data_IF_800717867231
#
_entry.id   IF_800717867231
#
_cell.length_a   1.000
_cell.length_b   1.000
_cell.length_c   1.000
_cell.angle_alpha   90.00
_cell.angle_beta   90.00
_cell.angle_gamma   90.00
#
_symmetry.space_group_name_H-M   'P 1'
#
loop_
_entity.id
_entity.type
_entity.pdbx_description
1 polymer ?
#
# COMPACT_ATOMS: atom_id res chain seq x y z
N UNK A 1 -28.20 42.99 11.08
CA UNK A 1 -28.99 42.85 11.72
C UNK A 1 -29.16 41.17 12.61
N UNK A 2 -28.30 40.69 13.39
CA UNK A 2 -28.63 39.43 13.68
C UNK A 2 -29.89 39.32 14.87
N UNK A 3 -30.03 38.69 15.39
CA UNK A 3 -29.84 36.94 15.14
C UNK A 3 -30.71 35.36 15.60
N UNK A 4 -30.52 34.44 15.66
CA UNK A 4 -30.99 33.33 16.45
C UNK A 4 -32.56 32.50 16.36
N UNK A 5 -32.83 31.66 15.91
CA UNK A 5 -32.16 30.16 17.09
C UNK A 5 -32.33 28.74 16.66
N UNK A 6 -30.73 27.78 17.33
CA UNK A 6 -30.42 26.55 18.09
C UNK A 6 -31.21 26.05 16.98
N UNK A 7 -30.20 23.94 16.78
CA UNK A 7 -29.38 23.42 17.49
C UNK A 7 -30.72 22.30 18.59
N UNK A 8 -30.47 20.67 17.26
CA UNK A 8 -31.00 19.62 18.58
C UNK A 8 -29.78 19.11 19.03
N UNK A 9 -30.16 18.84 20.51
CA UNK A 9 -29.78 18.09 21.33
C UNK A 9 -29.46 16.85 21.48
N UNK A 10 -28.33 16.02 21.37
CA UNK A 10 -28.20 14.64 22.11
C UNK A 10 -27.50 14.83 23.58
N UNK A 11 -28.87 14.08 24.58
CA UNK A 11 -28.63 14.38 26.21
C UNK A 11 -27.11 13.84 25.96
N UNK A 12 -25.92 14.35 27.34
CA UNK A 12 -24.91 14.18 27.92
C UNK A 12 -25.57 14.06 29.28
N UNK A 13 -25.64 12.80 29.75
CA UNK A 13 -26.08 12.47 31.20
C UNK A 13 -24.31 12.38 32.13
N UNK A 14 -24.21 13.40 32.66
CA UNK A 14 -23.19 13.73 33.66
C UNK A 14 -23.95 12.98 35.04
N UNK A 15 -22.83 11.75 35.48
CA UNK A 15 -22.83 11.60 37.24
C UNK A 15 -21.88 11.96 37.66
N UNK A 16 -21.81 12.73 38.18
CA UNK A 16 -20.61 13.54 38.89
C UNK A 16 -20.22 12.60 40.32
N UNK A 17 -18.83 12.22 39.94
CA UNK A 17 -18.28 10.85 41.31
C UNK A 17 -16.41 11.15 41.22
N UNK A 18 -16.32 12.02 42.34
CA UNK A 18 -14.96 12.37 42.89
C UNK A 18 -14.05 10.82 42.40
N UNK A 19 -12.96 11.29 41.54
CA UNK A 19 -12.12 10.36 42.05
C UNK A 19 -11.07 10.19 40.64
N UNK A 20 -9.60 10.41 40.80
CA UNK A 20 -8.55 10.08 39.82
C UNK A 20 -8.61 8.58 38.69
N UNK A 21 -8.80 8.27 37.74
CA UNK A 21 -8.24 7.19 36.85
C UNK A 21 -8.23 7.91 35.52
N UNK A 22 -7.48 7.17 35.19
CA UNK A 22 -6.59 7.22 33.66
C UNK A 22 -8.21 6.62 32.77
N UNK A 23 -8.16 7.70 31.70
CA UNK A 23 -9.62 7.45 31.09
C UNK A 23 -8.83 6.09 29.82
N UNK A 24 -9.14 5.14 30.11
CA UNK A 24 -8.98 4.26 29.10
C UNK A 24 -10.25 4.09 28.11
N UNK A 25 -9.67 4.19 27.15
CA UNK A 25 -10.73 4.12 25.89
C UNK A 25 -11.50 2.71 25.95
N UNK A 26 -11.98 2.18 26.11
CA UNK A 26 -12.80 0.90 25.62
C UNK A 26 -13.22 0.86 24.17
N UNK A 27 -12.71 0.64 23.79
CA UNK A 27 -13.41 0.46 21.83
C UNK A 27 -14.56 -0.73 22.51
N UNK A 28 -16.04 -0.40 22.10
CA UNK A 28 -16.71 -0.86 22.49
C UNK A 28 -16.99 -1.65 21.53
N UNK A 29 -16.21 -3.21 21.58
CA UNK A 29 -16.56 -4.15 20.55
C UNK A 29 -18.51 -4.52 20.21
N UNK A 30 -18.82 -3.63 19.07
CA UNK A 30 -20.01 -4.52 18.88
C UNK A 30 -19.67 -5.46 17.49
N UNK A 31 -20.35 -6.65 18.08
CA UNK A 31 -20.01 -8.00 17.73
C UNK A 31 -20.19 -7.95 16.23
N UNK A 32 -19.20 -8.10 15.37
CA UNK A 32 -19.11 -8.55 13.93
C UNK A 32 -18.15 -8.17 13.09
N UNK A 33 -17.08 -9.79 12.31
CA UNK A 33 -16.43 -9.34 11.77
C UNK A 33 -15.21 -8.59 12.19
N UNK A 34 -13.84 -8.91 12.66
CA UNK A 34 -12.50 -8.19 12.78
C UNK A 34 -12.34 -7.24 11.82
N UNK A 35 -11.87 -5.97 12.82
CA UNK A 35 -11.25 -5.05 10.90
C UNK A 35 -10.45 -5.61 10.50
N UNK A 36 -10.48 -5.31 9.10
CA UNK A 36 -8.85 -6.28 8.43
C UNK A 36 -7.74 -5.19 8.62
N UNK A 37 -6.64 -6.11 8.72
CA UNK A 37 -5.14 -5.65 9.26
C UNK A 37 -4.72 -3.94 8.38
N UNK A 38 -4.14 -3.05 9.13
CA UNK A 38 -3.56 -2.01 8.23
C UNK A 38 -2.44 -2.59 7.91
N UNK A 39 -2.14 -2.23 6.35
CA UNK A 39 -0.72 -1.99 5.77
C UNK A 39 0.00 -0.37 5.95
N UNK A 40 1.01 -0.06 6.55
CA UNK A 40 2.02 0.74 6.86
C UNK A 40 3.29 0.83 6.23
N UNK A 41 3.50 2.06 5.54
CA UNK A 41 5.14 1.97 4.36
C UNK A 41 5.71 3.14 4.87
N UNK A 42 6.92 3.22 4.27
CA UNK A 42 7.50 4.06 4.22
C UNK A 42 8.16 4.19 3.12
N UNK A 43 8.24 5.85 2.45
CA UNK A 43 8.41 5.97 1.03
C UNK A 43 9.72 6.83 0.77
N UNK A 44 10.91 6.85 0.45
CA UNK A 44 11.84 7.26 0.57
C UNK A 44 13.21 7.12 -0.49
N UNK A 45 14.38 8.01 -0.66
CA UNK A 45 15.14 7.58 -1.73
C UNK A 45 16.07 6.27 -0.38
N UNK A 46 16.73 6.14 -1.19
CA UNK A 46 17.90 5.16 -0.88
C UNK A 46 18.96 5.85 0.01
N UNK A 47 19.14 5.11 1.51
CA UNK A 47 19.47 5.98 2.27
C UNK A 47 18.71 6.86 3.30
N UNK A 48 17.68 7.13 2.93
CA UNK A 48 16.67 8.38 4.04
C UNK A 48 16.04 7.65 5.17
N UNK A 49 16.27 6.59 5.97
CA UNK A 49 16.13 5.86 6.84
C UNK A 49 14.53 4.83 6.96
N UNK A 50 14.43 4.61 5.50
CA UNK A 50 13.02 3.75 5.62
C UNK A 50 12.91 2.47 6.31
N UNK A 51 13.59 1.61 6.67
CA UNK A 51 13.96 0.69 7.66
C UNK A 51 13.76 0.93 9.47
N UNK A 52 14.45 2.42 9.35
CA UNK A 52 14.78 2.70 10.73
C UNK A 52 13.00 3.29 11.21
N UNK A 53 12.43 3.83 9.86
CA UNK A 53 11.23 4.27 10.21
C UNK A 53 10.14 3.20 10.52
N UNK A 54 10.48 2.26 9.41
CA UNK A 54 9.41 1.03 10.19
C UNK A 54 9.55 0.63 11.35
N UNK A 55 10.87 -0.07 11.99
CA UNK A 55 11.25 -0.95 13.27
C UNK A 55 10.56 0.25 13.88
N UNK A 56 10.48 1.77 14.17
CA UNK A 56 10.37 2.51 15.23
C UNK A 56 8.29 2.53 15.17
N UNK A 57 7.92 2.31 13.90
CA UNK A 57 6.43 2.50 13.68
C UNK A 57 6.00 1.01 14.49
N UNK A 58 6.63 0.17 13.78
CA UNK A 58 6.58 -1.22 14.64
C UNK A 58 6.36 -1.36 16.00
N UNK A 59 7.52 -0.78 16.64
CA UNK A 59 7.74 -0.96 17.91
C UNK A 59 6.44 0.12 18.86
N UNK A 60 6.35 1.16 17.90
CA UNK A 60 4.89 2.04 18.52
C UNK A 60 4.10 1.49 18.70
N UNK A 61 3.23 0.76 16.93
CA UNK A 61 2.11 0.10 17.08
C UNK A 61 1.93 -1.12 18.16
N UNK A 62 2.79 -2.19 18.20
CA UNK A 62 3.22 -3.21 19.41
C UNK A 62 3.29 -2.41 20.95
N UNK A 63 4.00 -1.61 21.73
CA UNK A 63 3.68 -0.70 22.58
C UNK A 63 2.40 -0.13 22.64
N UNK A 64 1.96 0.28 21.76
CA UNK A 64 0.00 0.60 22.29
C UNK A 64 -0.98 -0.28 22.05
N UNK A 65 -0.75 -1.88 22.22
CA UNK A 65 -1.12 -2.96 22.05
C UNK A 65 -1.67 -3.87 20.83
N UNK A 66 -1.55 -3.07 19.90
CA UNK A 66 -1.66 -3.75 18.18
C UNK A 66 -0.32 -5.42 18.44
N UNK A 67 -1.48 -5.90 17.91
CA UNK A 67 -0.50 -7.03 16.82
C UNK A 67 -0.13 -6.75 15.90
N UNK A 68 1.58 -6.71 15.88
CA UNK A 68 2.38 -5.98 14.49
C UNK A 68 3.07 -7.02 14.38
N UNK A 69 3.33 -6.77 12.61
CA UNK A 69 3.87 -7.81 11.74
C UNK A 69 5.17 -6.48 11.24
N UNK A 70 5.97 -6.87 11.38
CA UNK A 70 7.47 -6.26 10.40
C UNK A 70 7.62 -6.69 9.66
N UNK A 71 7.30 -6.81 8.56
CA UNK A 71 7.87 -7.57 7.33
C UNK A 71 8.91 -6.41 6.80
N UNK A 72 10.22 -7.19 6.66
CA UNK A 72 11.27 -6.66 5.81
C UNK A 72 11.52 -7.50 4.88
N UNK A 73 12.05 -6.11 3.95
CA UNK A 73 12.25 -7.03 2.04
C UNK A 73 13.96 -6.69 1.53
N UNK A 74 14.61 -6.14 2.70
CA UNK A 74 16.12 -5.55 2.21
C UNK A 74 16.48 -7.12 2.48
N UNK A 75 17.53 -7.30 2.52
CA UNK A 75 18.91 -8.65 2.73
C UNK A 75 20.07 -7.44 3.39
N UNK A 76 19.89 -6.63 3.49
CA UNK A 76 21.14 -5.72 4.52
C UNK A 76 20.60 -6.50 6.30
N UNK A 77 21.78 -6.32 7.09
CA UNK A 77 21.70 -6.51 8.57
C UNK A 77 21.17 -5.41 9.49
N UNK A 78 20.29 -4.11 8.64
CA UNK A 78 19.89 -2.90 9.26
C UNK A 78 18.68 -3.29 10.66
N UNK A 79 17.84 -4.45 9.93
CA UNK A 79 16.56 -4.13 10.73
C UNK A 79 16.40 -5.50 11.82
N UNK A 80 17.97 -6.68 11.42
CA UNK A 80 18.68 -7.25 12.44
C UNK A 80 19.19 -6.80 13.67
N UNK A 81 20.05 -5.45 13.46
CA UNK A 81 20.85 -4.65 14.20
C UNK A 81 19.78 -3.55 14.87
N UNK A 82 19.12 -2.87 14.46
CA UNK A 82 17.98 -2.31 15.03
C UNK A 82 17.21 -2.97 15.89
N UNK A 83 16.60 -4.17 15.63
CA UNK A 83 15.58 -5.01 16.45
C UNK A 83 16.53 -5.81 17.60
N UNK A 84 17.76 -6.35 17.59
CA UNK A 84 18.80 -6.98 18.21
C UNK A 84 18.33 -8.39 18.24
N UNK A 85 17.37 -8.61 17.31
CA UNK A 85 17.28 -10.13 17.38
C UNK A 85 17.51 -10.47 15.82
N UNK A 86 17.27 -11.92 15.66
CA UNK A 86 17.90 -12.26 13.96
C UNK A 86 15.95 -12.47 14.02
N UNK A 87 16.03 -11.96 12.63
CA UNK A 87 15.11 -12.07 11.89
C UNK A 87 15.20 -13.30 10.34
N UNK A 88 14.17 -13.93 10.26
CA UNK A 88 14.51 -15.25 9.67
C UNK A 88 13.19 -15.19 8.48
N UNK A 89 13.08 -16.12 7.58
CA UNK A 89 11.84 -16.27 6.60
C UNK A 89 11.09 -17.01 7.15
N UNK A 90 10.51 -17.23 8.50
CA UNK A 90 9.31 -17.05 9.05
C UNK A 90 9.28 -16.49 10.06
N UNK A 91 7.81 -16.47 10.46
CA UNK A 91 7.23 -15.47 11.80
C UNK A 91 8.17 -15.49 12.61
N UNK A 92 8.68 -14.65 13.24
CA UNK A 92 8.94 -15.07 14.35
C UNK A 92 8.49 -13.40 15.96
N UNK A 93 8.74 -13.75 17.05
CA UNK A 93 8.16 -13.24 18.05
C UNK A 93 9.33 -12.27 18.25
N UNK A 94 10.11 -11.42 18.04
CA UNK A 94 10.84 -10.32 18.67
C UNK A 94 10.67 -9.40 19.72
N UNK A 95 9.78 -9.10 19.97
CA UNK A 95 9.36 -8.76 21.01
C UNK A 95 7.16 -8.89 21.35
N UNK A 96 6.88 -8.42 22.52
CA UNK A 96 5.49 -8.46 23.74
C UNK A 96 4.43 -7.85 22.11
N UNK A 97 3.50 -8.36 21.24
CA UNK A 97 2.55 -7.73 20.36
C UNK A 97 3.39 -7.63 18.52
N UNK A 98 4.73 -8.00 18.88
CA UNK A 98 5.92 -7.82 17.65
C UNK A 98 6.75 -8.73 16.99
N UNK A 99 5.88 -9.43 15.76
CA UNK A 99 5.85 -10.55 14.93
C UNK A 99 7.38 -9.90 14.00
N UNK A 100 8.08 -10.75 13.96
CA UNK A 100 8.83 -10.24 12.70
C UNK A 100 9.30 -11.17 11.50
N UNK A 101 9.37 -10.88 10.14
CA UNK A 101 9.36 -11.81 8.79
C UNK A 101 10.16 -10.83 8.35
N UNK A 102 11.22 -11.54 7.23
CA UNK A 102 12.47 -11.53 6.15
C UNK A 102 11.96 -12.36 4.91
N UNK A 103 11.31 -11.84 3.66
CA UNK A 103 11.03 -11.78 2.71
C UNK A 103 12.08 -12.47 2.00
N UNK A 104 12.34 -13.96 1.99
CA UNK A 104 13.45 -13.86 0.54
C UNK A 104 12.70 -14.55 -0.65
N UNK A 105 12.85 -13.95 -1.61
CA UNK A 105 12.37 -14.61 -2.58
C UNK A 105 12.83 -15.82 -3.25
N UNK A 106 14.17 -15.87 -3.62
CA UNK A 106 14.32 -17.46 -3.73
C UNK A 106 13.90 -18.75 -2.50
N UNK A 107 13.34 -18.67 -1.57
CA UNK A 107 12.73 -19.31 -0.60
C UNK A 107 11.25 -19.35 -1.18
N UNK A 108 10.88 -18.25 -1.34
CA UNK A 108 9.48 -17.58 -1.34
C UNK A 108 8.70 -18.55 -3.04
N UNK A 109 9.76 -18.78 -3.47
CA UNK A 109 9.28 -19.24 -5.20
C UNK A 109 9.06 -20.75 -5.08
N UNK A 110 9.94 -21.56 -3.98
CA UNK A 110 9.96 -23.15 -3.81
C UNK A 110 8.36 -23.40 -3.47
N UNK A 111 7.56 -23.06 -2.85
CA UNK A 111 6.09 -22.99 -2.46
C UNK A 111 5.33 -23.17 -3.45
N UNK A 112 5.24 -22.04 -4.37
CA UNK A 112 4.84 -21.78 -5.82
C UNK A 112 5.07 -23.11 -6.86
N UNK A 113 6.25 -23.38 -7.07
CA UNK A 113 6.77 -24.15 -8.08
C UNK A 113 6.32 -25.82 -7.64
N UNK A 114 6.50 -25.79 -6.09
CA UNK A 114 6.02 -27.65 -5.85
C UNK A 114 4.39 -27.00 -5.94
N UNK A 115 3.59 -26.42 -5.77
CA UNK A 115 2.29 -26.46 -5.95
C UNK A 115 1.84 -26.68 -7.60
N UNK A 116 2.88 -26.24 -8.37
CA UNK A 116 2.72 -25.88 -9.59
C UNK A 116 2.50 -27.53 -10.23
N UNK A 117 4.09 -28.21 -9.85
CA UNK A 117 4.08 -29.64 -9.96
C UNK A 117 3.49 -30.57 -9.66
N UNK A 118 2.47 -30.04 -8.29
CA UNK A 118 1.32 -31.38 -7.91
C UNK A 118 0.01 -31.02 -8.65
N UNK A 119 -0.20 -30.25 -9.20
CA UNK A 119 -1.58 -29.73 -10.13
C UNK A 119 -0.87 -30.54 -11.62
N UNK A 120 0.41 -30.22 -11.96
CA UNK A 120 1.02 -30.89 -13.31
C UNK A 120 0.66 -32.20 -13.00
N UNK A 121 1.13 -32.90 -12.04
CA UNK A 121 1.08 -34.43 -11.72
C UNK A 121 -0.20 -35.09 -11.92
N UNK A 122 -1.29 -34.16 -11.54
CA UNK A 122 -2.61 -34.69 -11.63
C UNK A 122 -3.24 -34.46 -12.94
N UNK A 123 -2.64 -33.95 -13.68
CA UNK A 123 -3.35 -33.00 -15.03
C UNK A 123 -2.56 -33.93 -16.17
N UNK A 124 -0.96 -33.90 -16.14
CA UNK A 124 0.13 -34.16 -17.20
C UNK A 124 -0.40 -33.20 -18.23
N UNK A 125 0.11 -31.90 -17.91
CA UNK A 125 -0.48 -30.85 -19.05
C UNK A 125 0.64 -30.47 -19.43
N UNK A 126 2.26 -30.52 -18.75
CA UNK A 126 3.49 -30.46 -19.40
C UNK A 126 4.19 -31.68 -19.94
N UNK A 127 3.22 -33.27 -19.71
CA UNK A 127 4.11 -34.07 -20.35
C UNK A 127 5.53 -34.42 -18.89
N UNK A 128 5.95 -34.08 -17.82
CA UNK A 128 6.56 -33.96 -17.08
C UNK A 128 7.76 -33.70 -17.20
N UNK A 129 7.49 -31.84 -18.06
CA UNK A 129 8.66 -30.53 -18.32
C UNK A 129 8.78 -30.25 -16.03
N UNK A 130 7.60 -29.80 -15.96
CA UNK A 130 7.76 -29.42 -14.49
C UNK A 130 8.33 -30.14 -13.64
N UNK A 131 8.13 -31.57 -13.77
CA UNK A 131 9.01 -32.77 -12.71
C UNK A 131 10.58 -32.28 -12.83
N UNK A 132 10.97 -31.93 -14.01
CA UNK A 132 12.45 -32.27 -14.21
C UNK A 132 13.06 -30.64 -13.43
N UNK A 133 12.07 -29.73 -13.11
CA UNK A 133 12.38 -28.21 -12.69
C UNK A 133 13.01 -28.63 -10.94
N UNK A 134 14.32 -28.04 -11.33
CA UNK A 134 14.45 -28.30 -9.32
C UNK A 134 14.94 -26.85 -8.85
N UNK A 135 13.90 -26.43 -7.80
CA UNK A 135 13.51 -25.27 -7.66
C UNK A 135 14.80 -24.31 -6.70
N UNK A 136 15.58 -24.53 -6.29
CA UNK A 136 16.90 -24.35 -5.84
C UNK A 136 18.13 -24.09 -6.72
N UNK A 137 17.71 -24.32 -8.16
CA UNK A 137 18.40 -24.15 -9.54
C UNK A 137 17.99 -22.43 -10.08
N UNK A 138 16.75 -22.33 -9.65
CA UNK A 138 16.03 -21.07 -10.28
C UNK A 138 16.70 -19.88 -9.52
N UNK A 139 17.02 -19.31 -10.61
CA UNK A 139 17.54 -17.68 -10.11
C UNK A 139 16.42 -16.82 -9.81
N UNK A 140 16.36 -15.74 -9.15
CA UNK A 140 15.30 -14.77 -9.29
C UNK A 140 15.56 -13.87 -10.25
N UNK A 141 14.79 -13.71 -11.18
CA UNK A 141 14.24 -12.46 -12.35
C UNK A 141 14.03 -11.19 -12.04
N UNK A 142 14.41 -10.11 -12.52
CA UNK A 142 14.07 -9.44 -12.25
C UNK A 142 11.95 -9.20 -12.25
N UNK A 143 11.76 -8.27 -11.13
CA UNK A 143 10.51 -8.17 -10.73
C UNK A 143 9.58 -9.47 -9.89
N UNK A 144 10.68 -10.39 -10.00
CA UNK A 144 9.68 -11.92 -9.07
C UNK A 144 9.85 -11.45 -7.21
N UNK A 145 10.70 -10.61 -7.10
CA UNK A 145 10.37 -10.12 -5.67
C UNK A 145 9.79 -9.20 -5.32
N UNK A 146 9.30 -8.13 -6.36
CA UNK A 146 8.20 -7.71 -5.88
C UNK A 146 6.45 -8.61 -6.23
N UNK A 147 6.34 -9.35 -7.21
CA UNK A 147 5.36 -10.54 -6.99
C UNK A 147 5.17 -11.47 -5.89
N UNK A 148 6.39 -11.65 -5.75
CA UNK A 148 6.43 -12.39 -3.92
C UNK A 148 6.19 -11.86 -3.36
N UNK A 149 6.19 -10.39 -2.98
CA UNK A 149 6.62 -9.48 -2.25
C UNK A 149 4.65 -9.17 -1.74
N UNK A 150 4.13 -8.99 -2.69
CA UNK A 150 2.38 -9.39 -2.99
C UNK A 150 1.71 -10.39 -2.26
N UNK A 151 2.18 -11.60 -2.83
CA UNK A 151 1.52 -13.04 -2.46
C UNK A 151 2.16 -13.12 -1.02
N UNK A 152 2.87 -12.85 -0.03
CA UNK A 152 3.04 -12.70 1.22
C UNK A 152 2.30 -11.31 2.15
N UNK A 153 2.40 -10.26 1.41
CA UNK A 153 1.36 -9.29 2.30
C UNK A 153 0.20 -9.82 2.11
N UNK A 154 -0.53 -10.41 0.78
CA UNK A 154 -1.78 -11.00 0.76
C UNK A 154 -2.11 -12.00 2.01
N UNK A 155 -1.04 -12.90 2.31
CA UNK A 155 -1.37 -13.82 3.11
C UNK A 155 -1.22 -13.59 4.55
N UNK A 156 -0.39 -12.37 4.69
CA UNK A 156 -0.43 -11.71 6.18
C UNK A 156 -1.68 -10.73 6.31
N UNK A 157 -2.06 -10.14 5.49
CA UNK A 157 -3.08 -9.05 5.58
C UNK A 157 -4.67 -9.77 5.31
N UNK A 158 -4.72 -11.44 4.79
CA UNK A 158 -5.70 -11.83 4.84
C UNK A 158 -6.22 -10.91 3.63
N UNK A 159 -6.18 -10.23 2.88
CA UNK A 159 -6.94 -9.80 1.40
C UNK A 159 -8.06 -10.33 0.77
N UNK A 160 -8.33 -11.94 1.01
CA UNK A 160 -9.34 -12.81 0.35
C UNK A 160 -9.58 -14.01 1.53
N UNK A 161 -9.70 -13.45 2.90
CA UNK A 161 -10.10 -14.46 3.51
C UNK A 161 -11.74 -14.02 3.44
N UNK A 162 -12.73 -14.11 2.74
CA UNK A 162 -14.13 -14.10 2.59
C UNK A 162 -14.87 -15.16 2.90
N UNK A 163 -14.97 -16.10 4.30
CA UNK A 163 -15.83 -16.69 4.46
C UNK A 163 -15.20 -18.13 4.57
N UNK A 164 -14.18 -18.23 4.90
CA UNK A 164 -13.52 -19.69 5.21
C UNK A 164 -13.14 -18.91 6.76
N UNK A 165 -13.59 -20.40 8.13
CA UNK A 165 -13.04 -20.48 9.24
C UNK A 165 -11.45 -20.25 9.48
N UNK A 166 -10.72 -19.80 9.02
CA UNK A 166 -9.52 -19.25 9.22
C UNK A 166 -9.30 -18.34 10.61
N UNK A 167 -8.90 -18.72 11.47
CA UNK A 167 -8.35 -18.09 12.62
C UNK A 167 -8.34 -16.23 12.25
N UNK A 168 -9.36 -15.60 12.55
CA UNK A 168 -9.10 -13.92 12.02
C UNK A 168 -7.70 -13.67 12.11
N UNK A 169 -7.59 -12.30 11.44
CA UNK A 169 -6.45 -11.66 10.83
C UNK A 169 -5.39 -11.69 12.36
N UNK A 170 -4.19 -12.35 12.23
CA UNK A 170 -3.26 -12.61 13.11
C UNK A 170 -2.68 -11.06 14.16
N UNK A 171 -3.09 -10.34 12.62
CA UNK A 171 -2.13 -9.14 12.79
C UNK A 171 -3.40 -7.68 13.34
N UNK A 172 -3.35 -6.77 13.87
CA UNK A 172 -4.20 -5.51 13.53
C UNK A 172 -3.28 -4.55 12.51
N UNK A 173 -1.91 -4.42 12.14
CA UNK A 173 -0.81 -3.70 11.76
C UNK A 173 0.18 -4.72 10.93
N UNK A 174 0.24 -4.25 9.94
CA UNK A 174 1.73 -4.84 8.97
C UNK A 174 2.40 -3.59 8.41
N UNK A 175 3.26 -3.54 9.47
CA UNK A 175 4.56 -2.68 8.67
C UNK A 175 5.17 -3.31 7.58
N UNK A 176 5.41 -2.93 6.46
CA UNK A 176 6.07 -3.20 5.42
C UNK A 176 7.72 -2.19 5.04
N UNK A 177 8.67 -2.71 5.68
CA UNK A 177 9.61 -2.16 5.30
C UNK A 177 10.28 -2.47 3.34
N UNK A 178 9.89 -1.68 2.89
CA UNK A 178 9.54 -1.63 1.04
C UNK A 178 11.57 -1.20 1.18
N UNK A 179 12.04 -2.49 0.24
CA UNK A 179 13.97 -2.19 -0.26
C UNK A 179 13.57 -0.87 -1.61
N UNK A 180 12.87 -1.18 -2.23
CA UNK A 180 13.29 -0.29 -3.37
C UNK A 180 11.35 0.68 -3.85
N UNK A 181 11.12 2.04 -3.11
CA UNK A 181 9.68 2.87 -3.22
C UNK A 181 9.33 2.91 -4.40
N UNK A 182 10.17 2.74 -5.90
CA UNK A 182 9.69 2.53 -7.26
C UNK A 182 8.89 1.59 -7.80
N UNK A 183 9.42 0.52 -6.89
CA UNK A 183 8.89 -1.16 -7.35
C UNK A 183 7.47 -1.09 -6.07
N UNK A 184 7.41 -0.33 -5.08
CA UNK A 184 6.23 -0.04 -4.00
C UNK A 184 4.82 0.71 -5.03
N UNK A 185 5.45 1.60 -5.74
CA UNK A 185 4.52 2.15 -6.31
C UNK A 185 3.70 1.73 -7.63
N UNK A 186 4.79 0.99 -8.20
CA UNK A 186 4.42 0.44 -9.76
C UNK A 186 3.50 -1.06 -8.90
N UNK A 187 3.64 -1.32 -7.75
CA UNK A 187 2.99 -2.73 -7.18
C UNK A 187 1.66 -1.92 -6.71
N UNK A 188 1.87 -0.60 -6.34
CA UNK A 188 0.23 -0.13 -5.69
C UNK A 188 -1.00 0.37 -7.43
N UNK A 189 -0.10 0.71 -8.27
CA UNK A 189 -0.63 0.96 -9.70
C UNK A 189 -0.59 0.05 -10.44
N UNK A 190 -0.49 -1.26 -9.87
CA UNK A 190 -0.34 -2.59 -10.34
C UNK A 190 -1.83 -3.19 -10.96
N UNK A 191 -2.65 -3.04 -10.06
CA UNK A 191 -3.67 -3.51 -10.37
C UNK A 191 -4.54 -3.12 -11.41
N UNK A 192 -4.36 -1.44 -11.17
CA UNK A 192 -5.56 -0.88 -12.60
C UNK A 192 -4.75 -1.29 -13.60
N UNK A 193 -3.61 -1.40 -13.92
CA UNK A 193 -2.67 -1.65 -14.90
C UNK A 193 -2.64 -2.95 -15.33
N UNK A 194 -2.92 -4.12 -14.48
CA UNK A 194 -2.74 -5.50 -14.96
C UNK A 194 -4.45 -5.58 -15.12
N UNK A 195 -5.26 -5.17 -15.36
CA UNK A 195 -6.86 -5.03 -15.66
C UNK A 195 -6.45 -5.13 -17.16
N UNK A 196 -5.75 -4.11 -17.22
CA UNK A 196 -5.87 -3.59 -19.16
C UNK A 196 -4.87 -4.79 -19.34
N UNK A 197 -3.70 -5.20 -19.03
CA UNK A 197 -3.16 -6.06 -19.70
C UNK A 197 -3.58 -7.55 -19.80
N UNK A 198 -4.64 -8.08 -18.72
CA UNK A 198 -5.55 -8.91 -18.86
C UNK A 198 -6.37 -9.05 -19.88
N UNK A 199 -7.12 -7.93 -19.97
CA UNK A 199 -7.96 -7.87 -21.00
C UNK A 199 -7.39 -8.10 -22.69
N UNK A 200 -6.11 -7.47 -22.93
CA UNK A 200 -5.54 -8.12 -24.14
C UNK A 200 -5.34 -9.67 -24.45
N UNK A 201 -4.94 -10.35 -22.98
CA UNK A 201 -4.52 -11.61 -22.88
C UNK A 201 -5.48 -12.16 -22.98
N UNK A 202 -6.89 -12.13 -22.43
CA UNK A 202 -8.01 -12.80 -22.89
C UNK A 202 -8.39 -12.30 -24.23
N UNK A 203 -8.41 -11.25 -24.60
CA UNK A 203 -9.09 -11.26 -26.05
C UNK A 203 -8.11 -12.19 -27.04
N UNK A 204 -6.49 -12.34 -26.69
CA UNK A 204 -5.79 -13.36 -27.56
C UNK A 204 -5.77 -14.76 -27.18
N UNK A 205 -6.16 -15.53 -25.33
CA UNK A 205 -7.13 -16.31 -25.51
C UNK A 205 -8.44 -16.51 -26.35
N UNK A 206 -9.27 -15.81 -26.48
CA UNK A 206 -10.46 -15.98 -26.91
C UNK A 206 -10.23 -15.73 -28.46
N UNK A 207 -9.81 -14.70 -29.20
CA UNK A 207 -10.27 -14.46 -30.73
C UNK A 207 -9.22 -15.51 -31.40
N UNK A 208 -7.94 -16.04 -30.81
CA UNK A 208 -6.96 -16.81 -31.53
C UNK A 208 -6.74 -18.34 -31.71
N UNK A 209 -6.89 -19.08 -32.63
CA UNK A 209 -7.39 -20.16 -32.53
C UNK A 209 -6.30 -21.33 -31.50
N UNK A 210 -4.87 -20.90 -31.54
CA UNK A 210 -3.60 -21.18 -30.56
C UNK A 210 -4.27 -21.00 -28.81
N UNK A 211 -4.79 -20.13 -28.89
CA UNK A 211 -5.24 -19.58 -27.33
C UNK A 211 -6.61 -19.99 -27.04
N UNK A 212 -7.54 -20.37 -27.60
CA UNK A 212 -8.69 -21.16 -27.62
C UNK A 212 -8.28 -22.48 -27.08
N UNK A 213 -7.77 -23.21 -28.21
CA UNK A 213 -6.96 -24.74 -27.85
C UNK A 213 -6.17 -24.68 -25.94
N UNK A 214 -5.32 -23.82 -26.40
CA UNK A 214 -4.18 -23.90 -24.86
C UNK A 214 -4.68 -22.94 -23.91
N UNK A 215 -5.31 -21.78 -23.56
CA UNK A 215 -5.59 -21.12 -22.73
C UNK A 215 -6.42 -21.74 -21.58
N UNK A 216 -7.51 -22.63 -21.42
CA UNK A 216 -8.58 -23.50 -20.54
C UNK A 216 -7.22 -23.91 -19.12
N UNK A 217 -6.15 -25.02 -20.46
CA UNK A 217 -5.55 -25.62 -19.20
C UNK A 217 -4.53 -24.73 -18.83
N UNK A 218 -4.18 -24.14 -19.29
CA UNK A 218 -2.57 -22.87 -18.81
C UNK A 218 -3.14 -22.27 -17.60
N UNK A 219 -4.32 -22.01 -18.17
CA UNK A 219 -5.28 -20.57 -17.39
C UNK A 219 -5.82 -21.38 -15.86
N UNK A 220 -6.32 -22.62 -15.70
CA UNK A 220 -6.57 -23.66 -14.70
C UNK A 220 -5.36 -23.66 -13.96
N UNK A 221 -4.26 -24.26 -14.65
CA UNK A 221 -2.65 -24.58 -13.98
C UNK A 221 -2.13 -23.63 -12.92
N UNK A 222 -2.47 -22.29 -13.57
CA UNK A 222 -1.37 -21.26 -12.79
C UNK A 222 -2.47 -20.74 -11.68
N UNK A 223 -4.03 -20.43 -11.95
CA UNK A 223 -5.10 -20.21 -11.22
C UNK A 223 -4.97 -21.32 -9.94
N UNK A 224 -4.97 -22.50 -10.17
CA UNK A 224 -4.38 -23.71 -8.86
C UNK A 224 -3.57 -24.10 -8.00
N UNK A 225 -2.36 -23.26 -8.82
CA UNK A 225 -1.23 -22.95 -8.07
C UNK A 225 -1.04 -22.17 -7.39
N UNK A 226 -1.60 -21.19 -7.82
CA UNK A 226 -2.13 -19.68 -6.86
C UNK A 226 -3.04 -20.00 -5.66
N UNK A 227 -4.26 -20.59 -5.64
CA UNK A 227 -5.03 -21.10 -4.84
C UNK A 227 -4.58 -21.54 -3.72
N UNK A 228 -4.74 -20.46 -1.92
CA UNK A 228 -3.74 -21.88 -0.79
C UNK A 228 -4.89 -22.65 -0.73
N UNK A 229 -5.99 -22.48 -0.96
CA UNK A 229 -7.58 -23.17 -0.14
C UNK A 229 -8.41 -23.97 -1.02
N UNK A 230 -8.43 -23.92 -2.36
CA UNK A 230 -8.94 -24.79 -3.21
C UNK A 230 -9.05 -26.62 -3.44
N UNK A 231 -10.27 -26.95 -3.29
CA UNK A 231 -10.26 -28.24 -3.46
C UNK A 231 -9.74 -28.70 -4.46
N UNK A 232 -9.44 -29.04 -4.79
CA UNK A 232 -8.77 -29.97 -6.81
C UNK A 232 -10.33 -30.53 -6.90
N UNK A 233 -11.14 -30.65 -7.86
CA UNK A 233 -11.76 -30.96 -8.14
C UNK A 233 -13.17 -30.66 -9.38
N UNK A 234 -13.39 -28.53 -8.94
CA UNK A 234 -14.37 -28.34 -9.53
C UNK A 234 -14.01 -27.82 -11.11
N UNK A 235 -14.75 -28.62 -11.70
CA UNK A 235 -14.25 -28.37 -13.29
C UNK A 235 -14.97 -26.78 -13.61
N UNK A 236 -14.22 -26.09 -13.45
CA UNK A 236 -14.46 -23.96 -13.75
C UNK A 236 -14.35 -23.84 -15.29
N UNK A 237 -15.48 -23.11 -15.57
CA UNK A 237 -15.04 -22.50 -17.12
C UNK A 237 -14.50 -21.88 -17.43
N UNK A 238 -13.68 -21.43 -18.19
CA UNK A 238 -12.08 -20.68 -18.71
C UNK A 238 -12.54 -19.00 -18.46
N UNK A 239 -14.03 -18.50 -18.75
CA UNK A 239 -14.76 -17.26 -18.61
C UNK A 239 -14.87 -17.10 -16.91
N UNK A 240 -15.30 -18.07 -16.18
CA UNK A 240 -15.06 -17.81 -14.61
C UNK A 240 -14.02 -17.46 -14.24
N UNK A 241 -12.71 -18.35 -14.29
CA UNK A 241 -11.53 -18.00 -13.63
C UNK A 241 -11.37 -16.36 -14.65
N UNK A 242 -11.49 -15.89 -15.42
CA UNK A 242 -10.98 -14.81 -15.63
C UNK A 242 -11.37 -14.08 -15.00
N UNK A 243 -13.05 -13.82 -14.82
CA UNK A 243 -13.81 -12.46 -14.43
C UNK A 243 -13.34 -12.90 -12.61
N UNK A 244 -13.53 -14.13 -11.96
CA UNK A 244 -12.61 -14.44 -10.65
C UNK A 244 -10.85 -13.33 -10.79
N UNK A 245 -10.22 -13.15 -11.06
CA UNK A 245 -8.62 -12.88 -11.68
C UNK A 245 -9.24 -11.18 -11.66
N UNK A 246 -10.24 -10.93 -12.62
CA UNK A 246 -10.70 -9.45 -12.89
C UNK A 246 -11.37 -8.79 -11.24
N UNK A 247 -11.92 -9.91 -10.59
CA UNK A 247 -12.75 -9.43 -9.36
C UNK A 247 -11.36 -9.34 -8.09
N UNK A 248 -10.56 -9.96 -8.19
CA UNK A 248 -9.40 -10.16 -7.28
C UNK A 248 -8.84 -8.81 -7.55
N UNK A 249 -8.49 -8.41 -8.60
CA UNK A 249 -7.28 -7.49 -9.09
C UNK A 249 -8.06 -6.28 -8.38
N UNK A 250 -9.44 -6.05 -8.78
CA UNK A 250 -10.55 -4.86 -8.63
C UNK A 250 -10.62 -4.85 -7.05
N UNK A 251 -10.97 -5.84 -6.02
CA UNK A 251 -10.68 -5.70 -4.62
C UNK A 251 -8.91 -5.73 -4.43
N UNK A 252 -8.14 -5.80 -4.61
CA UNK A 252 -6.64 -5.45 -4.44
C UNK A 252 -6.46 -3.61 -4.33
N UNK A 253 -6.99 -3.15 -5.65
CA UNK A 253 -6.96 -1.97 -6.14
C UNK A 253 -7.67 -0.73 -5.11
N UNK A 254 -8.99 -1.40 -4.94
CA UNK A 254 -10.02 -0.66 -3.57
C UNK A 254 -9.20 -0.96 -2.22
N UNK A 255 -8.28 -2.08 -2.28
CA UNK A 255 -8.02 -2.09 -0.63
C UNK A 255 -6.53 -0.76 -1.01
N UNK A 256 -5.43 -0.80 -1.87
CA UNK A 256 -4.32 0.13 -1.77
C UNK A 256 -5.41 1.44 -1.92
N UNK A 257 -6.54 1.82 -2.59
CA UNK A 257 -6.54 3.13 -2.25
C UNK A 257 -7.24 4.04 -1.24
N UNK A 258 -7.75 2.90 0.03
CA UNK A 258 -8.42 3.06 1.00
C UNK A 258 -7.60 3.16 2.44
N UNK A 259 -7.68 4.51 2.35
CA UNK A 259 -6.28 4.89 3.99
C UNK A 259 -6.73 4.96 5.48
N UNK A 260 -7.94 3.44 5.15
CA UNK A 260 -8.24 2.74 6.88
C UNK A 260 -7.26 2.05 6.44
N UNK A 261 -7.06 1.28 5.44
CA UNK A 261 -6.00 0.01 5.03
C UNK A 261 -4.86 0.00 5.11
N UNK A 262 -3.94 0.57 4.13
CA UNK A 262 -2.99 1.54 3.86
C UNK A 262 -2.86 3.38 4.31
N UNK A 263 -1.39 2.68 5.17
CA UNK A 263 -0.83 4.04 5.30
C UNK A 263 0.81 4.31 4.63
N UNK A 264 1.04 5.26 3.82
CA UNK A 264 2.17 5.64 3.43
C UNK A 264 2.56 6.80 4.12
N UNK A 265 3.92 6.72 4.08
CA UNK A 265 4.38 7.91 4.84
C UNK A 265 5.56 8.58 4.23
N UNK A 266 6.00 10.01 3.73
CA UNK A 266 6.98 10.14 3.18
C UNK A 266 8.23 10.24 4.50
N UNK A 267 9.55 9.84 3.43
CA UNK A 267 10.92 10.34 4.67
C UNK A 267 11.96 10.23 4.03
N UNK A 268 12.52 11.42 5.25
CA UNK A 268 13.41 12.22 4.44
C UNK A 268 14.47 12.83 5.50
N UNK A 269 15.48 13.07 5.26
CA UNK A 269 16.67 13.99 5.86
C UNK A 269 15.91 15.29 5.37
N UNK A 270 15.69 15.66 6.29
CA UNK A 270 15.20 17.25 5.92
C UNK A 270 16.06 18.46 5.81
N UNK A 271 17.43 18.22 6.11
CA UNK A 271 18.76 18.94 5.71
C UNK A 271 19.00 19.07 4.53
N UNK A 272 18.76 17.86 3.81
CA UNK A 272 19.63 17.59 2.66
C UNK A 272 18.31 18.17 1.39
N UNK A 273 18.72 18.79 0.77
CA UNK A 273 17.98 19.51 -0.71
C UNK A 273 17.45 18.51 -1.39
N UNK A 274 18.23 17.26 -2.07
CA UNK A 274 18.17 16.15 -2.92
C UNK A 274 17.18 15.70 -2.33
N UNK A 275 17.18 15.40 -0.46
CA UNK A 275 16.39 14.25 -0.05
C UNK A 275 14.80 15.25 0.30
N UNK A 276 14.88 15.98 0.50
CA UNK A 276 13.31 16.99 0.73
C UNK A 276 12.57 17.03 -0.87
N UNK A 277 13.44 17.37 -1.96
CA UNK A 277 12.57 17.16 -3.70
C UNK A 277 12.72 15.42 -3.76
N UNK A 278 13.27 14.75 -3.43
CA UNK A 278 13.35 13.23 -3.75
C UNK A 278 11.62 13.03 -3.07
N UNK A 279 10.98 13.33 -1.69
CA UNK A 279 10.38 13.40 -1.11
C UNK A 279 8.80 13.80 -1.78
N UNK A 280 9.14 14.95 -2.13
CA UNK A 280 8.14 15.45 -2.71
C UNK A 280 8.11 15.07 -4.31
N UNK A 281 9.06 14.75 -5.03
CA UNK A 281 8.80 13.55 -6.12
C UNK A 281 7.96 12.15 -5.96
N UNK A 282 8.34 11.43 -4.65
CA UNK A 282 7.27 10.42 -4.28
C UNK A 282 5.94 11.06 -3.97
N UNK A 283 6.23 11.91 -3.19
CA UNK A 283 4.42 12.17 -3.08
C UNK A 283 3.58 12.49 -4.20
N UNK A 284 3.92 12.83 -5.14
CA UNK A 284 3.29 13.03 -6.25
C UNK A 284 3.32 11.44 -7.27
N UNK A 285 4.21 10.62 -7.06
CA UNK A 285 3.69 9.22 -8.15
C UNK A 285 2.76 8.25 -6.80
N UNK A 286 3.06 8.84 -5.77
CA UNK A 286 2.74 8.02 -5.42
C UNK A 286 0.85 8.47 -5.58
N UNK A 287 0.60 9.54 -5.76
CA UNK A 287 -0.87 10.36 -5.69
C UNK A 287 -1.07 9.33 -7.36
N UNK A 288 -0.21 9.39 -8.46
CA UNK A 288 -0.36 8.89 -9.59
C UNK A 288 -0.29 7.31 -9.72
N UNK A 289 0.31 7.07 -8.92
CA UNK A 289 -0.04 5.16 -8.94
C UNK A 289 -1.61 4.90 -7.60
N UNK A 290 -1.99 5.79 -7.31
CA UNK A 290 -3.36 5.56 -6.81
C UNK A 290 -3.54 5.91 -5.22
N UNK A 291 -2.52 5.82 -4.62
CA UNK A 291 -2.82 5.77 -3.39
C UNK A 291 -2.64 7.10 -2.49
N UNK A 292 -2.38 7.32 -1.55
CA UNK A 292 -2.17 8.64 -0.45
C UNK A 292 -1.38 8.28 0.20
N UNK A 293 -0.51 9.93 0.72
CA UNK A 293 0.59 9.43 1.58
C UNK A 293 -0.80 10.53 2.86
N UNK A 294 0.17 9.64 4.17
CA UNK A 294 -1.07 10.13 5.67
C UNK A 294 0.00 11.18 6.00
N UNK A 295 1.22 11.46 5.64
CA UNK A 295 2.34 12.05 6.48
C UNK A 295 3.86 12.25 6.08
N UNK A 296 4.60 12.84 6.32
CA UNK A 296 5.69 13.18 6.13
C UNK A 296 6.58 13.25 7.66
N UNK A 297 7.62 12.84 7.49
CA UNK A 297 8.34 12.72 8.84
C UNK A 297 10.10 13.04 8.21
N UNK A 298 10.80 13.63 9.25
CA UNK A 298 11.84 14.07 8.95
C UNK A 298 12.97 13.65 10.02
N UNK A 299 14.07 12.92 9.55
CA UNK A 299 14.80 12.63 11.05
C UNK A 299 15.58 13.83 11.69
N UNK A 300 15.45 14.19 12.78
CA UNK A 300 16.30 15.56 13.62
C UNK A 300 16.81 14.83 14.71
N UNK A 301 17.80 15.53 15.42
CA UNK A 301 18.05 15.22 16.67
C UNK A 301 17.39 16.34 17.53
N UNK A 302 17.27 17.25 17.50
CA UNK A 302 16.06 18.05 17.97
C UNK A 302 15.33 18.58 16.90
N UNK A 303 13.68 18.50 17.06
CA UNK A 303 12.82 18.75 16.28
C UNK A 303 12.94 20.18 15.79
N UNK A 304 13.60 21.16 17.20
CA UNK A 304 13.41 22.40 16.28
C UNK A 304 14.75 22.94 15.02
N UNK A 305 15.42 21.48 14.96
CA UNK A 305 16.02 22.15 13.15
C UNK A 305 15.62 21.77 12.03
N UNK A 306 14.23 21.23 12.15
CA UNK A 306 13.63 21.05 11.12
C UNK A 306 13.29 22.92 10.87
N UNK A 307 14.00 23.16 9.86
CA UNK A 307 13.42 24.52 8.93
C UNK A 307 11.74 24.49 8.66
N UNK A 308 11.48 25.74 9.26
CA UNK A 308 9.57 26.06 8.89
C UNK A 308 9.42 25.94 7.06
N UNK A 309 10.22 26.38 6.24
CA UNK A 309 10.43 26.13 5.33
C UNK A 309 10.34 24.86 4.52
N UNK A 310 10.80 23.93 5.03
CA UNK A 310 10.55 22.45 4.80
C UNK A 310 9.21 21.54 5.14
N UNK A 311 8.95 22.14 6.00
CA UNK A 311 7.28 21.82 6.55
C UNK A 311 6.49 22.47 5.66
N UNK A 312 6.58 23.59 5.17
CA UNK A 312 5.85 24.61 4.23
C UNK A 312 5.67 24.22 3.05
N UNK A 313 7.11 23.14 2.28
CA UNK A 313 6.57 22.48 1.31
C UNK A 313 5.60 21.51 0.94
N UNK A 314 5.22 20.58 2.03
CA UNK A 314 5.10 19.33 2.54
C UNK A 314 3.39 19.69 2.67
N UNK A 315 2.76 21.23 2.72
CA UNK A 315 1.15 21.48 3.32
C UNK A 315 0.52 21.00 1.31
N UNK A 316 -0.93 20.65 1.96
CA UNK A 316 -1.44 20.60 3.23
C UNK A 316 -1.38 19.13 4.12
N UNK A 317 -0.30 18.05 3.94
CA UNK A 317 0.16 17.15 4.55
C UNK A 317 0.90 18.09 6.14
N UNK A 318 0.63 17.00 6.92
CA UNK A 318 0.75 17.01 8.09
C UNK A 318 2.55 16.73 7.98
N UNK A 319 3.62 17.22 8.95
CA UNK A 319 5.11 16.72 8.51
C UNK A 319 5.29 16.80 10.06
N UNK A 320 6.37 15.87 10.46
CA UNK A 320 7.13 15.46 12.04
C UNK A 320 8.00 15.27 12.06
N UNK A 321 8.99 14.73 12.88
CA UNK A 321 10.57 14.45 13.51
C UNK A 321 9.88 13.12 13.91
N UNK A 322 11.16 12.39 12.92
CA UNK A 322 11.19 10.96 14.21
C UNK A 322 12.59 11.44 14.62
N UNK A 323 13.14 10.55 15.58
CA UNK A 323 14.37 10.46 16.26
C UNK A 323 15.39 9.60 15.63
N UNK A 324 16.75 10.22 15.60
CA UNK A 324 17.64 9.19 14.93
C UNK A 324 17.96 8.51 16.23
N UNK A 325 18.11 7.07 15.53
CA UNK A 325 18.96 5.98 16.05
C UNK A 325 20.35 5.48 16.36
N UNK A 326 21.36 5.32 16.74
CA UNK A 326 22.58 4.87 16.50
C UNK A 326 22.64 3.41 16.10
N UNK A 327 22.96 2.73 14.91
CA UNK A 327 22.98 1.94 14.19
C UNK A 327 24.05 1.01 15.11
N UNK A 328 25.20 1.76 15.47
CA UNK A 328 25.91 0.40 16.00
C UNK A 328 26.21 0.00 17.49
N UNK A 329 24.60 -0.17 17.95
CA UNK A 329 24.32 -1.16 18.91
C UNK A 329 22.65 -1.21 18.42
N UNK A 330 21.99 -2.35 19.67
CA UNK A 330 20.42 -2.55 20.01
C UNK A 330 19.91 -1.39 20.43
N UNK A 331 18.69 -1.00 19.49
CA UNK A 331 18.40 0.79 19.98
C UNK A 331 17.74 0.31 21.31
N UNK A 332 17.72 1.91 22.16
CA UNK A 332 17.23 1.47 23.02
C UNK A 332 15.64 2.43 22.90
N UNK A 333 14.65 1.22 22.41
CA UNK A 333 13.44 1.50 22.34
C UNK A 333 12.66 2.32 23.62
N UNK A 334 13.10 1.72 24.46
CA UNK A 334 12.14 2.70 25.60
C UNK A 334 12.36 4.48 25.49
N UNK A 335 13.87 4.43 25.37
CA UNK A 335 13.91 5.95 25.16
C UNK A 335 13.78 6.58 23.87
N UNK A 336 13.77 5.69 22.66
CA UNK A 336 13.49 5.94 21.60
C UNK A 336 11.62 6.05 21.52
N UNK A 337 10.89 5.78 21.91
CA UNK A 337 9.16 5.66 22.37
C UNK A 337 8.34 6.87 23.18
N UNK A 338 9.76 7.19 24.21
CA UNK A 338 9.55 8.37 24.89
C UNK A 338 9.43 9.70 24.15
N UNK A 339 10.61 9.36 23.14
CA UNK A 339 11.15 11.01 22.83
C UNK A 339 9.95 11.75 21.10
N UNK A 340 9.38 10.29 21.05
CA UNK A 340 8.14 10.13 19.93
C UNK A 340 7.13 11.95 20.59
N UNK A 341 7.08 12.98 19.73
CA UNK A 341 6.07 13.92 20.13
C UNK A 341 4.95 13.86 19.92
N UNK A 342 4.05 14.15 20.15
CA UNK A 342 2.39 13.84 20.16
C UNK A 342 1.88 13.77 18.93
N UNK A 343 2.59 14.86 17.85
CA UNK A 343 2.19 15.22 16.60
C UNK A 343 2.77 13.91 15.79
N UNK A 344 3.60 13.01 15.89
CA UNK A 344 4.70 12.28 15.61
C UNK A 344 3.51 10.86 15.84
N UNK A 345 3.09 10.53 17.12
CA UNK A 345 2.07 9.65 17.67
C UNK A 345 0.64 9.88 16.79
N UNK A 346 0.56 10.99 16.68
CA UNK A 346 -0.87 11.10 16.27
C UNK A 346 -1.07 10.75 14.27
N UNK A 347 0.22 11.27 13.64
CA UNK A 347 0.56 10.60 12.50
C UNK A 347 0.78 8.94 12.45
N UNK A 348 1.17 8.94 13.28
CA UNK A 348 1.48 7.03 13.41
C UNK A 348 -0.03 6.96 13.47
N UNK A 349 -0.70 6.97 14.66
CA UNK A 349 -2.64 6.93 14.29
C UNK A 349 -3.00 7.04 13.37
N UNK A 350 -2.75 7.75 12.18
CA UNK A 350 -2.96 8.18 11.01
C UNK A 350 -4.67 8.83 11.18
N UNK A 351 -4.65 9.87 12.67
CA UNK A 351 -5.69 10.81 12.78
C UNK A 351 -5.82 12.27 11.90
N UNK A 352 -4.90 12.07 10.84
CA UNK A 352 -4.85 13.59 10.07
C UNK A 352 -6.05 13.39 8.89
N UNK A 353 -6.15 14.32 8.64
CA UNK A 353 -7.43 15.11 7.43
C UNK A 353 -6.58 14.24 6.23
N UNK A 354 -7.10 13.29 5.72
CA UNK A 354 -7.22 12.93 3.99
C UNK A 354 -7.50 13.77 3.11
N UNK A 355 -6.35 13.98 2.45
CA UNK A 355 -6.93 15.14 1.25
C UNK A 355 -6.91 14.33 0.15
N UNK A 356 -8.34 14.64 -0.79
CA UNK A 356 -8.97 14.02 -2.29
C UNK A 356 -7.77 14.30 -3.40
N UNK A 357 -6.95 13.58 -4.05
CA UNK A 357 -6.00 13.69 -5.04
C UNK A 357 -6.76 14.10 -6.09
N UNK A 358 -7.99 14.23 -6.43
CA UNK A 358 -9.06 14.40 -7.50
C UNK A 358 -10.26 15.02 -6.91
N UNK A 359 -10.37 16.43 -7.58
CA UNK A 359 -11.81 16.75 -7.05
C UNK A 359 -12.58 17.23 -8.40
N UNK A 360 -13.92 17.03 -8.23
CA UNK A 360 -14.67 17.55 -9.60
C UNK A 360 -16.36 18.28 -9.16
N UNK A 361 -15.82 19.19 -10.11
CA UNK A 361 -17.04 20.13 -10.18
C UNK A 361 -18.11 20.55 -11.44
N UNK A 362 -18.82 19.89 -10.64
CA UNK A 362 -19.67 19.45 -12.09
C UNK A 362 -20.39 21.39 -12.76
N UNK A 363 -20.65 22.05 -11.63
CA UNK A 363 -21.12 23.11 -12.38
C UNK A 363 -19.83 23.89 -13.01
N UNK A 364 -18.56 24.19 -12.71
CA UNK A 364 -17.33 24.51 -13.49
C UNK A 364 -16.99 23.94 -14.86
N UNK A 365 -17.60 22.33 -14.53
CA UNK A 365 -17.58 21.42 -15.73
C UNK A 365 -16.08 21.04 -15.22
N UNK A 366 -15.09 21.03 -14.36
CA UNK A 366 -13.48 21.36 -14.12
C UNK A 366 -13.04 19.72 -13.59
N UNK A 367 -12.17 19.79 -13.37
CA UNK A 367 -11.48 18.45 -12.82
C UNK A 367 -10.21 18.91 -11.91
N UNK A 368 -10.13 18.89 -10.90
CA UNK A 368 -8.80 19.45 -10.23
C UNK A 368 -8.35 17.80 -9.48
N UNK A 369 -6.96 17.87 -10.32
CA UNK A 369 -6.27 16.60 -9.76
C UNK A 369 -4.71 17.28 -9.32
N UNK A 370 -4.43 17.09 -7.97
CA UNK A 370 -3.65 17.43 -6.63
C UNK A 370 -2.68 16.42 -7.01
N UNK A 371 -1.26 17.35 -7.93
CA UNK A 371 0.21 16.67 -8.35
C UNK A 371 1.43 17.77 -7.87
N UNK A 372 1.40 17.23 -6.27
CA UNK A 372 2.65 17.96 -5.75
C UNK A 372 4.14 17.01 -6.23
N UNK A 373 5.29 17.94 -6.76
CA UNK A 373 6.62 17.09 -6.92
C UNK A 373 6.87 17.58 -8.28
N UNK A 374 5.86 17.86 -9.37
CA UNK A 374 6.14 18.25 -10.77
C UNK A 374 5.96 19.62 -10.95
N UNK A 375 6.70 18.96 -12.29
CA UNK A 375 7.10 20.18 -12.89
C UNK A 375 6.19 20.41 -14.20
N UNK A 376 5.38 21.73 -14.86
CA UNK A 376 4.25 21.52 -15.51
C UNK A 376 5.12 20.93 -17.22
N UNK A 377 6.46 20.84 -17.35
CA UNK A 377 6.80 20.65 -18.34
C UNK A 377 6.64 18.72 -18.30
N UNK A 378 6.52 18.05 -17.52
CA UNK A 378 6.62 16.90 -17.15
C UNK A 378 5.08 16.11 -17.26
N UNK A 379 4.15 16.88 -16.91
CA UNK A 379 2.40 17.22 -17.13
C UNK A 379 1.98 16.54 -18.42
N UNK A 380 1.85 15.32 -18.62
CA UNK A 380 0.91 15.35 -20.08
C UNK A 380 -0.42 14.83 -20.15
N UNK A 381 -1.31 15.14 -20.39
CA UNK A 381 -2.63 15.18 -20.71
C UNK A 381 -3.34 14.48 -21.44
N UNK A 382 -4.07 13.30 -21.80
CA UNK A 382 -4.71 12.92 -22.78
C UNK A 382 -6.25 12.27 -22.75
N UNK A 383 -6.65 12.01 -23.30
CA UNK A 383 -8.25 11.96 -23.78
C UNK A 383 -8.53 10.70 -24.47
N UNK A 384 -8.89 9.84 -23.81
CA UNK A 384 -9.59 8.69 -23.88
C UNK A 384 -10.94 8.42 -24.63
N UNK A 385 -11.63 7.06 -24.99
CA UNK A 385 -13.12 6.54 -25.20
C UNK A 385 -14.16 8.07 -25.16
N UNK A 386 -13.48 8.84 -26.39
CA UNK A 386 -14.67 9.72 -26.82
C UNK A 386 -14.89 10.68 -25.54
N UNK A 387 -14.17 11.27 -24.69
CA UNK A 387 -14.37 11.47 -23.64
C UNK A 387 -14.50 11.36 -22.18
N UNK A 388 -14.85 10.34 -21.75
CA UNK A 388 -15.50 9.61 -20.56
C UNK A 388 -14.11 9.74 -19.52
N UNK A 389 -13.08 9.46 -20.25
CA UNK A 389 -11.76 9.08 -19.14
C UNK A 389 -10.66 10.46 -19.64
N UNK A 390 -9.83 10.64 -18.48
CA UNK A 390 -8.47 10.92 -18.89
C UNK A 390 -7.53 10.54 -18.22
N UNK A 391 -6.19 10.46 -19.30
CA UNK A 391 -5.16 9.50 -19.03
C UNK A 391 -3.86 10.71 -18.52
N UNK A 392 -3.66 10.59 -17.26
CA UNK A 392 -2.44 11.29 -16.77
C UNK A 392 -1.31 10.66 -17.20
N UNK A 393 -0.14 11.07 -17.24
CA UNK A 393 0.96 10.76 -17.36
C UNK A 393 2.04 11.72 -16.32
N UNK A 394 2.39 11.55 -15.74
CA UNK A 394 3.51 12.20 -14.76
C UNK A 394 4.56 11.02 -14.16
N UNK A 395 6.05 11.44 -14.22
CA UNK A 395 6.71 10.55 -12.74
C UNK A 395 6.32 8.83 -13.00
N UNK A 396 7.42 9.00 -14.91
CA UNK A 396 7.06 7.62 -14.85
C UNK A 396 5.75 6.38 -14.60
N UNK A 397 4.87 7.43 -14.20
CA UNK A 397 3.31 6.59 -14.01
C UNK A 397 2.23 7.19 -14.83
N UNK A 398 1.23 5.98 -14.99
CA UNK A 398 -0.08 6.47 -16.20
C UNK A 398 -1.29 6.13 -14.83
N UNK A 399 -2.19 7.14 -15.19
CA UNK A 399 -3.64 7.19 -14.10
C UNK A 399 -4.59 7.46 -15.33
N UNK A 400 -5.53 6.74 -14.96
CA UNK A 400 -6.87 6.95 -16.04
C UNK A 400 -7.70 7.39 -14.70
N UNK A 401 -8.71 8.83 -14.78
CA UNK A 401 -9.16 9.44 -13.74
C UNK A 401 -10.55 9.22 -14.67
N UNK A 402 -11.81 8.90 -14.58
CA UNK A 402 -12.91 8.37 -14.99
C UNK A 402 -13.85 9.81 -14.35
N UNK A 403 -14.25 10.01 -15.80
CA UNK A 403 -15.56 11.01 -15.28
C UNK A 403 -16.77 10.79 -15.47
N UNK A 404 -17.17 11.53 -14.12
CA UNK A 404 -19.09 11.55 -13.98
C UNK A 404 -19.28 11.23 -15.11
N UNK A 405 -20.66 11.17 -15.37
CA UNK A 405 -21.70 11.01 -16.74
C UNK A 405 -22.07 12.20 -16.95
N UNK A 406 -22.08 13.33 -15.95
CA UNK A 406 -22.48 14.28 -16.57
C UNK A 406 -21.64 15.36 -16.80
N UNK A 407 -20.01 15.32 -16.41
CA UNK A 407 -19.35 16.06 -17.16
C UNK A 407 -17.79 14.92 -17.89
N UNK A 408 -18.94 13.95 -18.85
CA UNK A 408 -17.68 13.53 -19.81
C UNK A 408 -18.07 14.58 -21.01
N UNK A 409 -17.36 14.60 -21.84
CA UNK A 409 -16.82 15.58 -23.08
C UNK A 409 -15.78 16.20 -23.22
N UNK A 410 -15.36 17.22 -24.56
CA UNK A 410 -14.33 16.84 -24.94
C UNK A 410 -13.21 18.66 -24.18
N UNK A 411 -11.97 17.96 -23.99
CA UNK A 411 -11.55 18.93 -23.18
C UNK A 411 -11.69 20.31 -23.74
N UNK A 412 -11.70 20.89 -23.09
CA UNK A 412 -11.69 22.36 -23.39
C UNK A 412 -10.19 23.47 -23.32
N UNK A 413 -9.68 23.21 -22.31
CA UNK A 413 -8.20 23.24 -21.56
C UNK A 413 -7.61 22.78 -20.87
N UNK A 414 -6.49 22.71 -20.16
CA UNK A 414 -6.10 22.68 -19.20
C UNK A 414 -4.73 23.65 -18.76
N UNK A 415 -4.62 23.79 -16.97
CA UNK A 415 -3.66 24.86 -16.58
C UNK A 415 -3.34 23.83 -15.27
N UNK A 416 -2.00 24.23 -14.93
CA UNK A 416 -0.88 24.01 -13.75
C UNK A 416 -1.28 25.07 -13.24
N UNK A 417 -1.87 24.91 -11.78
CA UNK A 417 -0.91 26.16 -10.65
C UNK A 417 -1.29 25.66 -9.32
N UNK A 418 -0.39 26.27 -8.71
CA UNK A 418 -0.51 25.62 -7.38
C UNK A 418 -0.17 24.27 -6.91
N UNK A 419 0.26 23.72 -7.53
CA UNK A 419 1.04 21.91 -7.80
C UNK A 419 -0.51 21.38 -8.19
N UNK A 420 -1.70 22.13 -9.13
CA UNK A 420 -2.87 21.43 -9.20
C UNK A 420 -2.85 21.31 -10.95
N UNK A 421 -2.94 20.28 -11.82
CA UNK A 421 -3.54 20.45 -12.64
C UNK A 421 -4.99 20.31 -13.01
N UNK A 422 -5.64 21.89 -13.35
CA UNK A 422 -7.37 22.06 -13.41
C UNK A 422 -7.25 21.68 -15.03
N UNK A 423 -8.52 20.41 -15.23
CA UNK A 423 -9.02 20.45 -16.29
C UNK A 423 -10.36 21.36 -16.84
N UNK A 424 -10.31 22.05 -18.00
CA UNK A 424 -12.20 22.34 -18.08
C UNK A 424 -12.37 21.10 -19.12
N UNK A 425 -13.64 20.87 -18.73
CA UNK A 425 -14.48 19.93 -20.02
C UNK A 425 -15.43 20.72 -20.89
N UNK A 426 -16.04 20.84 -21.85
CA UNK A 426 -17.02 20.99 -22.51
C UNK A 426 -18.06 20.33 -22.99
#
# INVERSE_FOLDING_TARGET
MAPSLLVSASQILAVAGRGGRRRRLVIANSGGAGTPPKLVTFLGKGGSGKTTAAAIAAQYYASEGLKTCLVIQSQDPTAEQLMGCKIGNSLTECAANLSTIKLETSKMLLEPLDRLKKVDAQSNLTQGVLEGIVGEELGVLPGMDSICSVLSLQKLLNFFSVGTNSPQGEFDVVVYDCNNTEEFLRLTGATERARSYLKYVRELAEKTDIGRLASPSLLKLIYDAVRPNGRTGEVRMSAEIWNEIEQLLEKISLWFTDPSKLACFLIMDPRGSISVSSALRYWGCTIQAGAQICGAFGYAEDPSEIHQGVAEKFLPLSFSSLPFLPTDSSADWGRALNSLNQNTKGLLRNTSKVYPSVSFDSAQKSVTLFMPGFDKSEIKLYQYRGGSELLIEAGDQRRVIKLPPAMQGKVGGAKFVDRNLVVTIR
#
